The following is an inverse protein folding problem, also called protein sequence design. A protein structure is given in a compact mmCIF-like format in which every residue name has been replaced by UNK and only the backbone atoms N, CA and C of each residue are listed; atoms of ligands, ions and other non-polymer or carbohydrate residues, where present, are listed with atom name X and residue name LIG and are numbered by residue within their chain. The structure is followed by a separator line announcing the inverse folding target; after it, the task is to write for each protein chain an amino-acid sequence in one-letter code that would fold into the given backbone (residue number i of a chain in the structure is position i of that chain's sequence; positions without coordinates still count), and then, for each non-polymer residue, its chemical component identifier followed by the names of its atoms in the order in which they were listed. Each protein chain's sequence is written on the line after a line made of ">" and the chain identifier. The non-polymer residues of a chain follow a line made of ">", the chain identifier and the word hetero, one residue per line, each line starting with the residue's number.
data_IF_811019340930
#
_entry.id   IF_811019340930
#
_cell.length_a   1.000
_cell.length_b   1.000
_cell.length_c   1.000
_cell.angle_alpha   90.00
_cell.angle_beta   90.00
_cell.angle_gamma   90.00
#
_symmetry.space_group_name_H-M   'P 1'
#
loop_
_entity.id
_entity.type
_entity.pdbx_description
1 polymer ?
#
# COMPACT_ATOMS: atom_id res chain seq x y z
N UNK A 1 3.01 -69.82 -16.80
CA UNK A 1 3.31 -68.44 -16.75
C UNK A 1 2.68 -67.83 -16.23
N UNK A 2 3.42 -67.03 -15.40
CA UNK A 2 3.20 -66.22 -14.42
C UNK A 2 3.50 -64.50 -15.32
N UNK A 3 1.94 -63.50 -15.27
CA UNK A 3 2.34 -62.15 -15.44
C UNK A 3 2.38 -61.84 -14.40
N UNK A 4 3.70 -60.76 -13.82
CA UNK A 4 4.08 -59.94 -13.61
C UNK A 4 3.27 -58.86 -13.88
N UNK A 5 2.27 -57.67 -13.00
CA UNK A 5 1.74 -56.93 -13.11
C UNK A 5 2.62 -55.34 -12.68
N UNK A 6 3.25 -54.65 -12.87
CA UNK A 6 4.05 -53.36 -12.64
C UNK A 6 3.08 -52.76 -12.17
N UNK A 7 2.49 -52.19 -10.91
CA UNK A 7 2.16 -51.08 -10.67
C UNK A 7 3.00 -49.93 -10.40
N UNK A 8 2.78 -48.90 -11.24
CA UNK A 8 3.20 -47.80 -11.10
C UNK A 8 2.92 -46.57 -10.56
N UNK A 9 3.24 -46.83 -9.23
CA UNK A 9 2.43 -45.37 -8.39
C UNK A 9 3.37 -44.29 -8.99
N UNK A 10 2.69 -43.57 -9.48
CA UNK A 10 3.28 -41.99 -10.00
C UNK A 10 2.87 -41.22 -8.47
N UNK A 11 4.16 -41.17 -7.94
CA UNK A 11 4.19 -39.97 -6.85
C UNK A 11 3.96 -38.78 -7.59
N UNK A 12 3.12 -38.42 -7.20
CA UNK A 12 2.47 -36.58 -7.51
C UNK A 12 3.18 -35.93 -6.21
N UNK A 13 4.80 -35.32 -6.46
CA UNK A 13 5.26 -34.68 -5.56
C UNK A 13 4.94 -33.55 -6.12
N UNK A 14 3.48 -32.82 -5.06
CA UNK A 14 3.45 -31.26 -5.46
C UNK A 14 4.45 -30.93 -4.90
N UNK A 15 5.82 -29.98 -5.70
CA UNK A 15 6.64 -29.39 -5.42
C UNK A 15 5.64 -28.03 -4.70
N UNK A 16 5.39 -27.69 -3.25
CA UNK A 16 5.66 -26.97 -2.96
C UNK A 16 6.71 -26.35 -3.04
N UNK A 17 6.88 -24.53 -3.78
CA UNK A 17 8.19 -24.11 -4.04
C UNK A 17 8.50 -23.46 -2.78
N UNK A 18 9.06 -23.78 -1.84
CA UNK A 18 9.25 -22.82 -0.76
C UNK A 18 10.46 -21.91 -1.44
N UNK A 19 9.71 -20.61 -1.19
CA UNK A 19 10.60 -19.37 -1.90
C UNK A 19 11.29 -19.36 -0.82
N UNK A 20 12.63 -19.21 -1.51
CA UNK A 20 13.39 -18.81 -0.51
C UNK A 20 13.36 -17.27 -0.22
N UNK A 21 13.79 -17.13 0.68
CA UNK A 21 13.32 -15.93 1.78
C UNK A 21 15.17 -14.99 0.58
N UNK A 22 14.36 -14.29 0.06
CA UNK A 22 15.26 -13.68 -0.91
C UNK A 22 15.36 -11.99 0.28
N UNK A 23 16.19 -11.77 1.06
CA UNK A 23 16.82 -10.64 1.91
C UNK A 23 16.07 -9.51 0.65
N UNK A 24 15.63 -8.84 0.44
CA UNK A 24 15.57 -8.09 -0.48
C UNK A 24 15.16 -6.55 0.11
N UNK A 25 16.87 -5.53 0.26
CA UNK A 25 17.09 -4.89 1.22
C UNK A 25 15.98 -3.82 0.52
N UNK A 26 14.84 -2.51 1.89
CA UNK A 26 14.36 -2.51 1.07
C UNK A 26 15.44 -0.55 0.45
N UNK A 27 14.73 -0.51 -0.64
CA UNK A 27 15.60 0.80 -1.31
C UNK A 27 15.89 2.06 -0.54
N UNK A 28 14.94 2.37 0.32
CA UNK A 28 15.61 3.75 1.02
C UNK A 28 16.72 3.11 1.91
N UNK A 29 17.54 4.28 1.75
CA UNK A 29 19.20 4.30 2.00
C UNK A 29 19.02 4.33 3.49
N UNK A 30 19.87 3.49 4.27
CA UNK A 30 19.96 3.44 5.14
C UNK A 30 18.03 3.54 5.94
N UNK A 31 18.12 2.54 6.15
CA UNK A 31 16.71 1.99 6.32
C UNK A 31 16.87 2.05 8.04
N UNK A 32 15.69 2.53 8.75
CA UNK A 32 15.26 2.40 9.77
C UNK A 32 15.54 0.53 10.68
N UNK A 33 15.28 0.65 11.54
CA UNK A 33 15.00 -0.57 12.19
C UNK A 33 13.93 -1.04 12.13
N UNK A 34 13.12 0.00 12.56
CA UNK A 34 11.31 -0.36 12.41
C UNK A 34 10.89 -0.37 11.23
N UNK A 35 11.34 -0.13 9.84
CA UNK A 35 11.48 0.29 8.12
C UNK A 35 11.86 -1.56 7.84
N UNK A 36 12.91 -2.21 8.63
CA UNK A 36 13.28 -3.42 7.95
C UNK A 36 12.52 -4.03 8.86
N UNK A 37 12.38 -4.16 9.96
CA UNK A 37 11.52 -4.89 10.86
C UNK A 37 10.01 -5.04 10.21
N UNK A 38 9.43 -4.03 10.22
CA UNK A 38 8.15 -4.02 9.00
C UNK A 38 8.15 -4.91 7.94
N UNK A 39 9.28 -4.50 6.89
CA UNK A 39 9.57 -5.09 5.85
C UNK A 39 9.62 -6.85 5.81
N UNK A 40 10.36 -7.20 7.14
CA UNK A 40 10.94 -8.39 7.27
C UNK A 40 9.69 -9.54 7.36
N UNK A 41 8.91 -8.63 8.59
CA UNK A 41 7.48 -9.18 8.85
C UNK A 41 6.72 -9.53 7.84
N UNK A 42 6.25 -8.21 6.85
CA UNK A 42 5.81 -8.33 5.37
C UNK A 42 6.10 -9.82 4.76
N UNK A 43 7.53 -9.90 4.57
CA UNK A 43 7.85 -10.61 3.77
C UNK A 43 7.62 -12.21 4.38
N UNK A 44 7.82 -12.19 5.19
CA UNK A 44 7.92 -14.08 6.12
C UNK A 44 6.28 -13.89 5.83
N UNK A 45 5.15 -13.16 5.97
CA UNK A 45 4.17 -13.53 6.30
C UNK A 45 3.35 -13.47 4.69
N UNK A 46 3.88 -13.30 3.13
CA UNK A 46 4.04 -12.89 2.08
C UNK A 46 3.26 -14.77 1.30
N UNK A 47 1.87 -14.77 0.93
CA UNK A 47 1.56 -16.22 0.71
C UNK A 47 1.11 -17.43 1.47
N UNK A 48 0.80 -16.66 2.88
CA UNK A 48 0.59 -16.85 4.20
C UNK A 48 -0.61 -16.83 4.46
N UNK A 49 -0.72 -15.20 5.17
CA UNK A 49 -1.46 -14.81 5.58
C UNK A 49 -2.18 -12.86 4.73
N UNK A 50 -3.01 -12.78 4.92
CA UNK A 50 -3.69 -11.46 4.43
C UNK A 50 -3.66 -10.10 5.63
N UNK A 51 -3.20 -9.45 5.69
CA UNK A 51 -3.42 -8.21 6.47
C UNK A 51 -5.09 -7.42 6.37
N UNK A 52 -5.69 -7.71 7.28
CA UNK A 52 -7.29 -6.85 6.83
C UNK A 52 -6.51 -4.85 7.47
N UNK A 53 -7.56 -4.36 6.09
CA UNK A 53 -6.85 -2.70 5.92
C UNK A 53 -8.15 -2.32 6.36
N UNK A 54 -7.85 -0.72 6.64
CA UNK A 54 -9.11 -0.28 7.00
C UNK A 54 -8.96 1.00 6.51
N UNK A 55 -9.14 2.07 5.35
CA UNK A 55 -9.04 3.54 5.28
C UNK A 55 -10.26 4.22 6.02
N UNK A 56 -9.42 5.05 7.21
CA UNK A 56 -9.50 6.05 8.23
C UNK A 56 -10.22 7.24 7.49
N UNK A 57 -11.01 7.93 7.85
CA UNK A 57 -11.73 8.99 7.61
C UNK A 57 -11.71 10.25 8.73
N UNK A 58 -11.60 11.70 9.07
CA UNK A 58 -11.77 12.48 9.81
C UNK A 58 -13.56 13.29 9.51
N UNK A 59 -14.29 12.19 8.89
CA UNK A 59 -15.27 13.07 8.55
C UNK A 59 -16.60 11.68 8.51
N UNK A 60 -17.35 11.81 9.06
CA UNK A 60 -18.46 10.76 9.01
C UNK A 60 -18.56 9.59 9.65
N UNK A 61 -18.00 8.38 9.73
CA UNK A 61 -18.33 7.22 10.59
C UNK A 61 -16.79 6.96 11.28
N UNK A 62 -16.61 7.19 12.75
CA UNK A 62 -15.01 6.38 12.69
C UNK A 62 -15.31 4.61 12.26
N UNK A 63 -14.60 4.44 11.17
CA UNK A 63 -14.45 3.22 10.66
C UNK A 63 -13.86 2.35 11.63
N UNK A 64 -13.06 2.71 12.45
CA UNK A 64 -12.59 1.65 13.38
C UNK A 64 -13.37 1.22 14.37
N UNK A 65 -13.87 2.16 15.14
CA UNK A 65 -15.01 1.93 16.35
C UNK A 65 -15.74 0.85 15.73
N UNK A 66 -16.62 1.56 14.34
CA UNK A 66 -17.63 0.68 13.71
C UNK A 66 -17.54 -0.80 13.37
N UNK A 67 -16.24 -1.23 12.88
CA UNK A 67 -15.28 -2.14 12.92
C UNK A 67 -15.30 -3.01 14.30
N UNK A 68 -14.85 -2.77 15.04
CA UNK A 68 -14.77 -3.37 16.51
C UNK A 68 -16.01 -3.36 16.89
N UNK A 69 -17.13 -2.63 16.44
CA UNK A 69 -18.44 -3.17 17.39
C UNK A 69 -18.86 -3.93 16.22
N UNK A 70 -18.99 -4.03 14.83
CA UNK A 70 -19.54 -5.27 14.07
C UNK A 70 -18.92 -6.43 14.38
N UNK A 71 -17.52 -6.42 14.47
CA UNK A 71 -16.49 -7.76 14.32
C UNK A 71 -15.76 -8.17 15.70
N UNK A 72 -15.55 -7.25 16.78
CA UNK A 72 -15.35 -7.25 17.46
C UNK A 72 -13.43 -7.49 17.32
N UNK A 73 -13.03 -6.93 16.44
CA UNK A 73 -11.39 -6.93 16.13
C UNK A 73 -10.94 -4.95 15.07
N UNK A 74 -10.50 -5.22 15.91
CA UNK A 74 -9.64 -3.87 14.83
C UNK A 74 -8.93 -4.21 13.79
N UNK A 75 -8.93 -3.39 12.29
CA UNK A 75 -8.00 -4.05 11.26
C UNK A 75 -6.70 -3.88 12.00
N UNK A 76 -5.75 -5.19 10.80
CA UNK A 76 -4.11 -4.75 11.31
C UNK A 76 -3.68 -3.46 10.71
N UNK A 77 -4.32 -2.82 9.54
CA UNK A 77 -3.48 -1.63 9.19
C UNK A 77 -4.73 -0.97 8.95
N UNK A 78 -4.11 0.37 9.55
CA UNK A 78 -5.13 1.59 9.36
C UNK A 78 -4.62 2.98 8.27
N UNK A 79 -5.26 3.37 7.39
CA UNK A 79 -4.49 4.06 6.22
C UNK A 79 -5.19 5.77 6.64
N UNK A 80 -4.06 6.08 6.22
CA UNK A 80 -4.40 8.02 6.49
C UNK A 80 -4.03 8.78 5.02
N UNK A 81 -4.35 10.04 5.14
CA UNK A 81 -4.05 10.76 4.00
C UNK A 81 -4.06 12.27 4.38
N UNK A 82 -3.05 12.25 3.57
CA UNK A 82 -1.93 14.27 3.60
C UNK A 82 -2.97 14.53 3.00
N UNK A 83 -4.43 14.72 2.45
CA UNK A 83 -4.98 15.43 1.60
C UNK A 83 -5.30 16.94 2.33
N UNK A 84 -5.22 17.09 3.07
CA UNK A 84 -5.81 18.55 3.93
C UNK A 84 -4.59 18.93 5.15
N UNK A 85 -3.74 19.69 4.84
CA UNK A 85 -2.78 20.87 5.98
C UNK A 85 -3.49 21.02 7.21
N UNK A 86 -4.86 21.43 7.44
CA UNK A 86 -5.35 21.73 8.21
C UNK A 86 -5.32 20.08 9.45
N UNK A 87 -5.23 19.19 8.95
CA UNK A 87 -6.11 17.85 9.34
C UNK A 87 -4.56 17.12 9.94
N UNK A 88 -3.34 17.26 9.05
CA UNK A 88 -2.18 16.79 9.26
C UNK A 88 -1.40 16.48 10.24
N UNK A 89 -1.17 17.50 11.12
CA UNK A 89 -0.95 17.39 12.12
C UNK A 89 -1.73 15.62 13.46
N UNK A 90 -3.16 16.00 13.48
CA UNK A 90 -4.10 14.92 13.49
C UNK A 90 -3.80 13.51 13.23
N UNK A 91 -3.42 13.46 11.83
CA UNK A 91 -3.04 12.57 10.94
C UNK A 91 -1.64 11.45 11.54
N UNK A 92 -0.99 12.33 11.55
CA UNK A 92 0.58 11.94 12.54
C UNK A 92 0.45 11.69 13.62
N UNK A 93 -0.26 12.54 14.84
CA UNK A 93 -0.41 11.96 15.72
C UNK A 93 -0.98 10.76 16.18
N UNK A 94 -2.35 10.35 15.06
CA UNK A 94 -2.91 9.34 15.23
C UNK A 94 -1.69 8.05 14.26
N UNK A 95 -1.10 8.41 13.31
CA UNK A 95 0.02 7.30 13.28
C UNK A 95 0.76 6.65 13.96
N UNK A 96 1.00 7.84 15.21
CA UNK A 96 2.12 7.58 16.36
C UNK A 96 1.43 6.87 17.10
N UNK A 97 0.13 7.04 17.75
CA UNK A 97 -0.22 6.45 18.73
C UNK A 97 -0.98 4.89 18.49
N UNK A 98 -0.98 4.84 16.86
CA UNK A 98 -1.23 3.44 16.45
C UNK A 98 -0.35 2.21 16.15
N UNK A 99 0.69 3.32 15.85
CA UNK A 99 2.04 2.18 15.79
C UNK A 99 2.32 1.74 17.58
N UNK A 100 1.97 2.72 18.63
CA UNK A 100 2.84 1.87 19.77
C UNK A 100 1.68 0.96 19.59
N UNK A 101 0.67 1.04 19.54
CA UNK A 101 -0.69 -0.31 20.23
C UNK A 101 -0.23 -1.50 19.12
N UNK A 102 0.60 -1.17 17.96
CA UNK A 102 0.80 -2.57 17.44
C UNK A 102 0.23 -2.73 16.02
N UNK A 103 -0.56 -1.56 15.64
CA UNK A 103 -1.09 -1.27 14.06
C UNK A 103 0.25 -0.83 13.35
N UNK A 104 -0.06 -1.32 11.97
CA UNK A 104 1.29 -1.09 11.09
C UNK A 104 0.37 0.23 9.91
N UNK A 105 0.89 1.31 9.98
CA UNK A 105 0.45 2.69 9.53
C UNK A 105 1.15 2.69 8.34
N UNK A 106 0.14 2.94 7.64
CA UNK A 106 0.12 3.34 6.18
C UNK A 106 -0.82 4.83 5.87
N UNK A 107 0.28 5.76 5.15
CA UNK A 107 0.16 7.07 4.48
C UNK A 107 0.09 7.04 3.11
N UNK A 108 -1.12 7.87 2.69
CA UNK A 108 -0.87 8.13 1.01
C UNK A 108 -0.75 10.12 0.87
N UNK A 109 -1.07 10.34 -0.12
CA UNK A 109 -1.43 11.56 -0.18
C UNK A 109 -1.95 11.92 -1.13
N UNK A 110 -3.52 13.00 -1.83
CA UNK A 110 -4.05 13.17 -2.26
C UNK A 110 -3.70 14.54 -2.62
N UNK A 111 -2.46 14.95 -3.48
CA UNK A 111 -1.62 15.49 -3.75
C UNK A 111 -2.40 16.46 -4.63
N UNK A 112 -2.72 17.64 -4.09
CA UNK A 112 -3.12 19.02 -4.84
C UNK A 112 -2.32 19.04 -6.44
N UNK A 113 -3.27 19.65 -7.46
CA UNK A 113 -1.75 19.95 -8.00
C UNK A 113 -1.50 21.11 -8.03
N UNK A 114 -0.23 20.73 -8.06
CA UNK A 114 0.57 22.34 -7.50
C UNK A 114 0.42 23.81 -8.26
N UNK A 115 -0.02 24.66 -7.20
CA UNK A 115 -0.51 25.93 -7.48
C UNK A 115 -1.62 25.90 -7.93
N UNK A 116 -2.57 24.79 -7.39
CA UNK A 116 -4.03 25.17 -7.59
C UNK A 116 -4.64 24.42 -5.94
N UNK A 117 -4.09 24.39 -4.94
CA UNK A 117 -4.46 24.39 -3.41
C UNK A 117 -4.47 23.36 -3.32
N UNK A 118 -5.10 22.52 -2.18
CA UNK A 118 -5.18 20.98 -1.75
C UNK A 118 -6.82 20.62 -1.86
N UNK A 119 -6.77 19.13 -1.85
CA UNK A 119 -7.87 18.40 -1.54
C UNK A 119 -8.39 17.58 -2.95
N UNK A 120 -9.46 16.58 -3.03
CA UNK A 120 -9.75 15.90 -3.85
C UNK A 120 -9.87 16.56 -5.25
N UNK A 121 -10.70 17.81 -5.18
CA UNK A 121 -11.14 18.34 -6.71
C UNK A 121 -9.69 19.13 -6.92
N UNK A 122 -8.47 19.54 -6.18
CA UNK A 122 -7.49 20.04 -7.01
C UNK A 122 -6.49 18.86 -6.98
N UNK A 123 -6.95 17.56 -6.85
CA UNK A 123 -6.11 16.56 -7.27
C UNK A 123 -6.14 16.23 -8.47
N UNK A 124 -7.33 16.72 -9.18
CA UNK A 124 -7.89 16.20 -10.04
C UNK A 124 -7.85 17.02 -11.53
N UNK A 125 -6.66 17.97 -10.82
CA UNK A 125 -6.89 19.36 -11.87
C UNK A 125 -5.94 19.58 -12.67
N UNK A 126 -6.11 19.65 -14.45
CA UNK A 126 -5.09 19.54 -15.02
C UNK A 126 -4.06 20.51 -15.06
N UNK A 127 -2.48 20.29 -14.61
CA UNK A 127 -1.66 20.98 -15.07
C UNK A 127 -0.57 20.56 -16.21
N UNK A 128 0.51 21.42 -16.56
CA UNK A 128 1.49 21.40 -17.79
C UNK A 128 2.61 20.90 -16.24
N UNK A 129 2.87 19.47 -16.40
CA UNK A 129 3.71 18.90 -15.48
C UNK A 129 5.15 19.00 -15.82
N UNK A 130 5.36 19.51 -17.06
CA UNK A 130 6.90 19.74 -17.26
C UNK A 130 7.55 21.60 -16.78
N UNK A 131 6.10 21.99 -16.53
CA UNK A 131 6.48 23.18 -15.23
C UNK A 131 7.01 23.24 -14.57
N UNK A 132 6.72 21.93 -13.43
CA UNK A 132 7.22 21.60 -12.58
C UNK A 132 8.57 21.45 -12.18
N UNK A 133 9.22 21.17 -13.17
CA UNK A 133 10.67 21.19 -13.45
C UNK A 133 11.28 22.24 -14.30
N UNK A 134 10.37 23.71 -14.14
CA UNK A 134 10.81 24.73 -14.83
C UNK A 134 11.01 25.86 -13.76
N UNK A 135 12.25 26.34 -13.01
CA UNK A 135 12.52 26.88 -12.29
C UNK A 135 11.96 28.32 -12.62
N UNK A 136 11.12 28.82 -11.36
CA UNK A 136 10.58 30.25 -11.51
C UNK A 136 9.23 30.11 -12.13
N UNK A 137 8.62 28.99 -12.62
CA UNK A 137 7.60 28.88 -12.79
C UNK A 137 6.37 28.50 -11.46
N UNK A 138 4.81 29.03 -11.57
CA UNK A 138 3.92 28.51 -10.47
C UNK A 138 4.31 27.21 -9.90
N UNK A 139 4.08 26.61 -10.80
CA UNK A 139 4.14 25.26 -10.33
C UNK A 139 5.49 24.36 -10.35
N UNK A 140 6.71 25.11 -10.54
CA UNK A 140 7.64 24.40 -9.54
C UNK A 140 7.74 24.83 -8.44
N UNK A 141 7.33 26.38 -8.11
CA UNK A 141 7.28 26.94 -6.67
C UNK A 141 6.90 26.00 -5.87
N UNK A 142 5.48 25.80 -6.11
CA UNK A 142 4.46 25.08 -5.54
C UNK A 142 4.56 23.49 -5.13
N UNK A 143 4.93 22.54 -6.44
CA UNK A 143 5.41 21.65 -6.07
C UNK A 143 6.83 21.50 -4.72
N UNK A 144 7.67 22.26 -5.15
CA UNK A 144 8.76 22.35 -4.14
C UNK A 144 8.08 22.53 -2.39
N UNK A 145 7.60 23.56 -2.62
CA UNK A 145 6.80 23.75 -1.05
C UNK A 145 5.87 22.89 -0.39
N UNK A 146 5.27 22.09 -1.36
CA UNK A 146 4.31 20.87 -1.21
C UNK A 146 5.67 19.52 -0.67
N UNK A 147 6.38 19.24 -1.48
CA UNK A 147 7.38 18.25 -1.32
C UNK A 147 7.88 18.63 0.27
N UNK A 148 8.46 19.85 0.37
CA UNK A 148 9.17 20.18 1.81
C UNK A 148 8.12 19.95 2.79
N UNK A 149 6.95 20.60 2.88
CA UNK A 149 6.06 20.50 3.67
C UNK A 149 5.20 18.96 4.38
N UNK A 150 5.27 18.28 3.01
CA UNK A 150 5.27 16.76 3.59
C UNK A 150 6.14 16.26 4.63
N UNK A 151 7.85 16.55 3.71
CA UNK A 151 8.84 16.05 4.15
C UNK A 151 9.02 16.23 5.49
N UNK A 152 8.37 17.65 6.21
CA UNK A 152 8.27 17.91 7.36
C UNK A 152 7.38 17.05 8.41
N UNK A 153 6.56 16.86 7.93
CA UNK A 153 5.70 15.72 8.55
C UNK A 153 6.12 14.55 8.60
N UNK A 154 6.57 13.82 7.63
CA UNK A 154 7.44 12.06 7.65
C UNK A 154 8.40 12.14 8.66
N UNK A 155 9.15 13.29 8.27
CA UNK A 155 10.00 13.72 9.57
C UNK A 155 9.10 13.63 10.89
N UNK A 156 8.33 14.01 11.28
CA UNK A 156 7.76 13.79 12.75
C UNK A 156 7.59 12.21 12.79
N UNK A 157 7.47 11.35 11.94
CA UNK A 157 6.79 9.88 12.29
C UNK A 157 8.53 9.51 12.13
N UNK A 158 9.29 9.73 11.43
CA UNK A 158 11.18 9.70 11.24
C UNK A 158 11.40 9.71 12.50
N UNK A 159 11.54 10.44 13.23
CA UNK A 159 11.82 11.06 14.82
C UNK A 159 11.06 10.48 15.46
N UNK A 160 9.84 9.93 15.73
CA UNK A 160 8.75 9.42 16.27
C UNK A 160 9.44 7.37 16.36
N UNK A 161 10.51 7.16 15.89
CA UNK A 161 10.16 5.65 15.20
C UNK A 161 9.48 4.78 14.75
N UNK A 162 8.80 5.69 14.01
CA UNK A 162 7.36 5.35 13.13
C UNK A 162 7.83 4.77 11.71
N UNK A 163 7.98 3.25 11.52
CA UNK A 163 8.23 2.84 9.66
C UNK A 163 6.31 3.27 9.12
N UNK A 164 6.86 3.62 7.76
CA UNK A 164 5.83 4.27 6.92
C UNK A 164 5.18 3.32 5.74
N UNK A 165 4.44 2.42 5.28
CA UNK A 165 3.94 2.37 4.47
C UNK A 165 3.75 3.24 3.20
N UNK A 166 4.62 4.27 2.66
CA UNK A 166 4.18 4.93 2.01
C UNK A 166 3.48 5.26 0.73
N UNK A 167 2.60 5.47 0.46
CA UNK A 167 1.91 5.60 -0.92
C UNK A 167 0.81 6.19 -1.36
N UNK A 168 2.46 7.41 -2.17
CA UNK A 168 2.48 8.54 -2.83
C UNK A 168 1.78 8.56 -3.98
N UNK A 169 1.04 9.34 -4.76
CA UNK A 169 0.47 9.32 -6.11
C UNK A 169 0.03 8.58 -6.71
N UNK A 170 -0.69 7.48 -5.61
CA UNK A 170 -1.34 6.15 -5.76
C UNK A 170 -2.49 6.40 -7.68
N UNK A 171 -2.84 5.25 -7.83
CA UNK A 171 -3.65 4.87 -8.69
C UNK A 171 -2.88 6.05 -10.27
N UNK A 172 -1.38 5.58 -10.13
CA UNK A 172 -0.41 6.34 -11.16
C UNK A 172 -1.04 6.27 -13.03
N UNK A 173 -1.65 5.12 -12.74
CA UNK A 173 -2.19 5.24 -14.59
C UNK A 173 -3.60 5.41 -14.84
N UNK A 174 -4.12 6.36 -13.59
CA UNK A 174 -5.46 6.42 -14.09
C UNK A 174 -5.90 7.73 -14.75
N UNK A 175 -4.91 8.27 -15.20
CA UNK A 175 -6.15 9.23 -15.61
C UNK A 175 -6.99 9.99 -15.17
N UNK A 176 -6.87 10.40 -13.67
CA UNK A 176 -7.88 11.21 -13.22
C UNK A 176 -7.41 12.18 -12.09
N UNK A 177 -5.83 11.94 -11.47
CA UNK A 177 -5.02 12.20 -10.87
C UNK A 177 -4.27 13.11 -11.65
N UNK A 178 -3.65 14.67 -11.07
CA UNK A 178 -2.95 15.34 -11.88
C UNK A 178 -1.93 14.80 -12.35
N UNK A 179 -1.19 14.16 -11.44
CA UNK A 179 0.39 13.51 -11.98
C UNK A 179 0.06 12.25 -12.82
N UNK A 180 -1.17 11.78 -12.77
CA UNK A 180 -1.69 10.45 -13.75
C UNK A 180 -2.17 11.27 -15.44
N UNK A 181 -2.65 12.07 -15.23
CA UNK A 181 -3.05 12.78 -17.11
C UNK A 181 -1.56 13.48 -17.86
N UNK A 182 -0.79 12.81 -17.32
CA UNK A 182 0.54 13.51 -18.28
C UNK A 182 0.83 11.98 -18.89
N UNK A 183 2.63 11.86 -19.07
CA UNK A 183 2.66 10.45 -19.76
C UNK A 183 3.27 9.76 -18.82
N UNK A 184 3.83 8.42 -18.71
CA UNK A 184 4.29 7.52 -17.57
C UNK A 184 5.79 8.52 -17.58
N UNK A 185 6.50 8.97 -18.62
CA UNK A 185 7.73 9.69 -18.17
C UNK A 185 7.89 11.21 -17.22
N UNK A 186 6.73 11.47 -17.05
CA UNK A 186 6.35 12.93 -16.38
C UNK A 186 6.16 12.34 -14.99
N UNK A 187 5.27 10.97 -15.00
CA UNK A 187 5.08 10.26 -13.67
C UNK A 187 6.62 9.79 -13.13
N UNK A 188 7.11 9.59 -14.05
CA UNK A 188 8.69 8.43 -13.61
C UNK A 188 9.63 9.87 -12.78
N UNK A 189 9.54 10.76 -13.31
CA UNK A 189 10.41 12.41 -13.01
C UNK A 189 9.80 12.80 -11.90
N UNK A 190 8.38 12.83 -11.41
CA UNK A 190 7.62 12.97 -10.59
C UNK A 190 8.33 12.54 -9.33
N UNK A 191 8.14 11.13 -9.70
CA UNK A 191 8.52 9.87 -8.44
C UNK A 191 9.69 10.20 -8.08
N UNK A 192 11.21 10.13 -9.29
CA UNK A 192 12.43 10.03 -8.46
C UNK A 192 12.81 11.27 -8.06
N UNK A 193 12.34 12.32 -8.52
CA UNK A 193 12.25 13.75 -7.52
C UNK A 193 11.91 13.47 -5.92
N UNK A 194 10.20 12.97 -6.29
CA UNK A 194 10.28 13.18 -4.80
C UNK A 194 10.71 12.08 -3.90
N UNK A 195 11.01 10.70 -4.23
CA UNK A 195 12.12 9.71 -4.04
C UNK A 195 13.48 10.46 -3.49
N UNK A 196 13.96 10.95 -4.22
CA UNK A 196 15.83 11.41 -3.96
C UNK A 196 15.40 12.49 -3.16
N UNK A 197 14.35 13.09 -3.15
CA UNK A 197 14.61 14.30 -1.93
C UNK A 197 13.82 13.73 -0.47
N UNK A 198 13.48 12.92 -0.61
CA UNK A 198 12.91 12.72 0.36
C UNK A 198 13.82 11.77 1.86
N UNK A 199 14.38 11.07 0.54
CA UNK A 199 15.46 9.56 1.08
C UNK A 199 16.90 10.48 0.84
N UNK A 200 17.34 11.80 -0.13
CA UNK A 200 18.59 11.64 -0.11
C UNK A 200 19.06 13.06 0.69
N UNK A 201 18.18 13.79 0.31
CA UNK A 201 17.92 15.29 1.33
C UNK A 201 17.39 15.47 2.50
N UNK A 202 16.16 14.83 2.93
CA UNK A 202 15.66 15.15 3.79
C UNK A 202 15.77 13.60 5.14
N UNK A 203 16.88 12.92 4.46
CA UNK A 203 16.94 11.47 5.16
C UNK A 203 15.71 10.61 5.90
N UNK A 204 14.47 10.56 5.14
CA UNK A 204 13.53 10.22 5.57
C UNK A 204 13.85 8.32 5.24
N UNK A 205 14.17 8.09 6.25
CA UNK A 205 14.95 6.58 6.57
C UNK A 205 13.80 5.74 6.80
N UNK A 206 12.42 5.85 6.91
CA UNK A 206 11.49 5.31 8.17
C UNK A 206 10.49 4.59 6.92
N UNK A 207 10.42 5.10 5.51
CA UNK A 207 9.49 5.09 4.50
C UNK A 207 9.78 3.38 3.98
N UNK A 208 8.90 2.64 3.46
CA UNK A 208 8.32 1.61 2.71
C UNK A 208 8.10 2.30 1.46
N UNK A 209 8.09 2.22 0.54
CA UNK A 209 7.50 2.99 -0.91
C UNK A 209 6.88 1.92 -1.83
N UNK A 210 5.39 2.32 -1.60
CA UNK A 210 4.61 1.39 -1.85
C UNK A 210 3.58 1.78 -3.60
N UNK A 211 4.40 1.48 -4.82
CA UNK A 211 3.87 2.32 -6.02
C UNK A 211 2.54 1.27 -6.23
N UNK A 212 1.54 2.71 -6.28
CA UNK A 212 0.07 1.66 -6.77
C UNK A 212 -0.37 2.13 -7.96
N UNK A 213 -1.03 1.07 -8.60
CA UNK A 213 -1.63 1.26 -9.83
C UNK A 213 -3.08 1.64 -9.70
N UNK A 214 -4.15 1.21 -10.55
CA UNK A 214 -5.03 1.15 -10.96
C UNK A 214 -5.88 -0.35 -11.29
N UNK A 215 -6.93 -1.02 -11.19
CA UNK A 215 -6.99 -1.95 -11.80
C UNK A 215 -6.97 -2.48 -13.59
N UNK A 216 -5.99 -1.61 -14.00
CA UNK A 216 -5.29 -1.64 -15.50
C UNK A 216 -4.04 -1.32 -15.27
N UNK A 217 -3.20 -2.22 -14.49
CA UNK A 217 -1.70 -1.72 -14.66
C UNK A 217 -0.86 -1.30 -15.93
N UNK A 218 0.21 -0.65 -15.83
CA UNK A 218 0.48 -0.38 -16.89
C UNK A 218 2.39 -0.05 -16.49
N UNK A 219 2.80 -0.73 -17.40
CA UNK A 219 4.46 -1.05 -17.56
C UNK A 219 4.92 0.74 -17.42
N UNK A 220 4.28 1.58 -18.59
CA UNK A 220 4.59 2.54 -18.79
C UNK A 220 5.04 3.83 -17.71
N UNK A 221 4.27 3.37 -16.23
CA UNK A 221 4.47 4.18 -15.33
C UNK A 221 5.33 3.41 -13.87
N UNK A 222 6.06 2.43 -14.70
CA UNK A 222 6.95 2.26 -13.49
C UNK A 222 8.44 3.03 -13.18
N UNK A 223 8.62 3.80 -12.25
CA UNK A 223 9.66 4.34 -11.91
C UNK A 223 11.09 3.68 -12.36
N UNK A 224 10.95 2.48 -12.09
CA UNK A 224 12.30 1.51 -11.39
C UNK A 224 12.21 1.03 -10.25
N UNK A 225 12.86 -0.87 -10.19
CA UNK A 225 12.74 -1.49 -8.63
C UNK A 225 13.75 -0.61 -7.90
N UNK A 226 14.58 0.19 -8.21
CA UNK A 226 15.22 1.02 -7.14
C UNK A 226 14.65 2.27 -6.80
N UNK A 227 13.34 2.45 -6.68
CA UNK A 227 12.79 3.79 -6.15
C UNK A 227 11.19 3.38 -5.84
N UNK A 228 10.91 1.63 -5.38
CA UNK A 228 10.17 1.46 -4.82
C UNK A 228 10.32 0.03 -4.17
N UNK A 229 9.78 -0.31 -2.67
CA UNK A 229 9.82 -1.69 -2.36
C UNK A 229 8.96 -2.93 -2.63
N UNK A 230 7.48 -2.22 -2.73
CA UNK A 230 6.30 -3.03 -3.51
C UNK A 230 6.08 -2.52 -4.43
N UNK A 231 4.85 -2.68 -5.19
CA UNK A 231 4.01 -2.91 -5.91
C UNK A 231 2.73 -3.28 -6.24
N UNK A 232 1.37 -2.46 -5.80
CA UNK A 232 0.37 -3.02 -5.97
C UNK A 232 -0.64 -2.62 -6.71
N UNK A 233 -1.94 -2.45 -6.71
CA UNK A 233 -3.12 -2.04 -7.67
C UNK A 233 -4.68 -1.68 -6.75
N UNK A 234 -5.52 -1.08 -7.24
CA UNK A 234 -6.68 -1.03 -6.84
C UNK A 234 -7.65 -0.98 -7.34
N UNK A 235 -9.16 -2.05 -6.89
CA UNK A 235 -10.15 -1.87 -7.92
C UNK A 235 -11.50 -1.15 -7.22
N UNK A 236 -12.22 -0.97 -7.37
CA UNK A 236 -13.91 -0.60 -6.94
C UNK A 236 -15.40 -1.64 -7.06
N UNK A 237 -14.53 -2.20 -7.86
CA UNK A 237 -15.31 -3.49 -8.78
C UNK A 237 -16.18 -4.57 -7.82
N UNK A 238 -16.67 -5.32 -8.16
CA UNK A 238 -17.22 -6.82 -7.45
C UNK A 238 -16.69 -8.01 -7.10
N UNK A 239 -15.78 -7.99 -8.05
CA UNK A 239 -14.59 -9.12 -7.88
C UNK A 239 -13.93 -9.31 -6.68
N UNK A 240 -13.65 -10.44 -6.30
CA UNK A 240 -13.26 -10.50 -4.59
C UNK A 240 -11.98 -11.25 -4.91
N UNK A 241 -11.66 -11.59 -5.69
CA UNK A 241 -10.59 -11.77 -5.76
C UNK A 241 -9.09 -11.18 -6.98
N UNK A 242 -9.76 -10.15 -8.08
CA UNK A 242 -9.02 -9.43 -8.83
C UNK A 242 -7.63 -10.26 -9.02
N UNK A 243 -8.39 -11.55 -9.93
CA UNK A 243 -7.28 -12.04 -10.24
C UNK A 243 -6.12 -11.99 -11.50
N UNK A 244 -7.13 -11.13 -12.26
CA UNK A 244 -6.37 -10.71 -13.59
C UNK A 244 -5.45 -9.08 -13.46
N UNK A 245 -6.06 -8.74 -12.27
CA UNK A 245 -4.89 -7.13 -11.95
C UNK A 245 -3.74 -8.03 -10.97
N UNK A 246 -3.74 -8.77 -10.56
CA UNK A 246 -2.78 -9.23 -9.57
C UNK A 246 -1.86 -9.93 -10.64
N UNK A 247 -2.26 -10.66 -11.16
CA UNK A 247 -1.19 -11.33 -12.40
C UNK A 247 -0.47 -10.14 -12.85
N UNK A 248 -1.38 -9.44 -13.57
CA UNK A 248 -0.81 -8.24 -14.69
C UNK A 248 0.36 -7.16 -13.64
N UNK A 249 0.06 -7.16 -11.81
CA UNK A 249 0.91 -6.38 -11.29
C UNK A 249 2.49 -7.36 -11.51
N UNK A 250 2.21 -8.71 -11.20
CA UNK A 250 3.19 -9.80 -11.23
C UNK A 250 3.99 -9.52 -12.73
N UNK A 251 3.39 -9.67 -14.05
CA UNK A 251 4.29 -9.30 -14.85
C UNK A 251 4.91 -8.10 -14.85
N UNK A 252 4.80 -7.03 -14.93
CA UNK A 252 5.22 -5.88 -14.46
C UNK A 252 6.18 -5.70 -13.88
N UNK A 253 6.04 -5.95 -12.64
CA UNK A 253 7.34 -5.89 -11.61
C UNK A 253 7.61 -7.18 -10.57
N UNK A 254 7.26 -8.36 -11.20
CA UNK A 254 7.51 -9.91 -10.78
C UNK A 254 7.32 -10.24 -8.93
N UNK A 255 7.46 -11.33 -8.70
CA UNK A 255 6.87 -11.74 -7.75
C UNK A 255 7.83 -11.99 -6.44
N UNK A 256 8.77 -11.12 -6.38
CA UNK A 256 10.26 -11.32 -5.40
C UNK A 256 9.60 -10.33 -4.14
N UNK A 257 8.53 -9.69 -4.53
CA UNK A 257 8.29 -8.24 -3.04
C UNK A 257 6.84 -8.67 -2.98
N UNK A 258 6.16 -8.64 -1.79
CA UNK A 258 4.91 -8.88 -1.34
C UNK A 258 4.17 -7.82 -2.18
N UNK A 259 2.88 -8.38 -2.73
CA UNK A 259 1.69 -7.50 -3.44
C UNK A 259 0.90 -6.62 -2.76
N UNK A 260 0.02 -5.19 -2.36
CA UNK A 260 -0.58 -5.12 -1.77
C UNK A 260 -2.02 -4.76 -2.91
N UNK A 261 -3.03 -5.25 -2.24
CA UNK A 261 -4.32 -4.55 -2.85
C UNK A 261 -4.25 -2.94 -1.79
N UNK A 262 -3.74 -2.24 -2.61
CA UNK A 262 -3.70 -0.99 -1.82
C UNK A 262 -4.81 0.04 -1.50
N UNK A 263 -5.96 -0.44 -2.16
CA UNK A 263 -7.16 -0.26 -2.25
C UNK A 263 -8.29 -0.98 -2.89
N UNK A 264 -9.45 -0.73 -1.81
CA UNK A 264 -10.57 -1.61 -2.61
C UNK A 264 -11.85 -1.39 -2.03
N UNK A 265 -13.08 -1.54 -3.39
CA UNK A 265 -14.51 -1.24 -2.92
C UNK A 265 -14.97 -2.50 -1.66
N UNK A 266 -14.61 -3.16 -2.77
CA UNK A 266 -14.71 -4.89 -1.79
C UNK A 266 -13.97 -5.35 -1.46
N UNK A 267 -14.27 -6.11 -0.52
CA UNK A 267 -12.78 -6.89 0.46
C UNK A 267 -12.87 -8.44 -0.47
N UNK A 268 -11.50 -8.61 -0.44
CA UNK A 268 -11.52 -10.31 -1.53
C UNK A 268 -11.58 -11.07 -0.58
N UNK A 269 -12.15 -12.07 -1.12
CA UNK A 269 -12.36 -13.39 -0.67
C UNK A 269 -10.83 -14.61 -0.13
N UNK A 270 -10.57 -14.59 1.02
CA UNK A 270 -9.75 -15.29 1.40
C UNK A 270 -9.61 -16.31 0.97
N UNK A 271 -9.99 -17.29 0.75
CA UNK A 271 -10.48 -18.56 0.26
C UNK A 271 -9.99 -18.77 -1.01
N UNK A 272 -11.03 -17.92 -1.42
CA UNK A 272 -11.10 -17.79 -3.40
C UNK A 272 -9.67 -17.39 -3.63
N UNK A 273 -9.04 -16.28 -3.05
CA UNK A 273 -7.96 -15.59 -3.07
C UNK A 273 -6.22 -16.87 -3.32
N UNK A 274 -6.28 -17.43 -2.14
CA UNK A 274 -5.43 -18.16 -1.35
C UNK A 274 -5.75 -19.74 -2.86
N UNK A 275 -7.10 -19.80 -2.94
CA UNK A 275 -7.03 -21.01 -3.81
C UNK A 275 -6.59 -20.89 -5.49
N UNK A 276 -6.45 -19.53 -5.61
CA UNK A 276 -6.35 -19.11 -7.00
C UNK A 276 -4.93 -18.73 -7.25
N UNK A 277 -4.01 -18.63 -6.06
CA UNK A 277 -2.64 -18.51 -5.92
C UNK A 277 -2.31 -16.68 -5.77
N UNK A 278 -3.93 -16.00 -5.17
CA UNK A 278 -3.45 -14.51 -5.30
C UNK A 278 -3.43 -13.84 -4.26
N UNK A 279 -2.06 -13.49 -3.79
CA UNK A 279 -1.44 -13.51 -2.49
C UNK A 279 -1.59 -12.29 -2.26
N UNK A 280 -2.88 -11.19 -2.47
CA UNK A 280 -2.54 -10.38 -1.50
C UNK A 280 -1.93 -10.23 -0.22
N UNK A 281 -1.00 -9.21 -0.19
CA UNK A 281 -0.37 -9.12 1.17
C UNK A 281 -1.36 -8.05 2.37
N UNK A 282 -2.31 -7.54 1.82
CA UNK A 282 -2.97 -6.74 2.12
C UNK A 282 -4.49 -5.98 1.48
N UNK A 283 -5.78 -5.81 2.16
CA UNK A 283 -6.60 -4.91 1.36
C UNK A 283 -6.59 -3.68 2.21
N UNK A 284 -6.90 -3.05 1.37
CA UNK A 284 -7.32 -1.51 2.21
C UNK A 284 -8.63 -0.98 1.97
N UNK A 285 -9.80 -1.39 2.48
CA UNK A 285 -11.31 -1.19 2.08
C UNK A 285 -11.43 0.06 1.95
N UNK A 286 -12.23 0.83 1.36
CA UNK A 286 -12.15 2.56 1.54
C UNK A 286 -13.64 3.04 2.42
N UNK A 287 -13.46 4.10 2.80
CA UNK A 287 -13.99 4.76 4.03
C UNK A 287 -15.37 4.80 3.91
N UNK A 288 -15.99 5.09 4.83
CA UNK A 288 -17.41 5.59 5.22
C UNK A 288 -18.40 4.32 4.55
N UNK A 289 -19.16 4.76 3.39
CA UNK A 289 -20.46 3.90 2.81
C UNK A 289 -19.65 2.76 2.25
N UNK A 290 -18.20 2.41 1.81
CA UNK A 290 -18.18 1.20 1.97
C UNK A 290 -17.71 0.31 2.57
N UNK A 291 -17.80 0.37 3.98
CA UNK A 291 -17.69 0.01 5.05
C UNK A 291 -19.45 -0.43 5.79
N UNK A 292 -19.94 0.46 5.63
CA UNK A 292 -20.91 0.85 6.42
C UNK A 292 -22.27 -0.12 5.48
N UNK A 293 -22.14 0.25 4.19
CA UNK A 293 -23.04 -0.80 3.21
C UNK A 293 -22.65 -2.26 3.39
N UNK A 294 -21.56 -2.71 3.71
CA UNK A 294 -20.84 -4.38 3.78
C UNK A 294 -21.75 -5.19 4.72
N UNK A 295 -21.89 -6.17 4.37
CA UNK A 295 -22.99 -7.05 5.09
C UNK A 295 -22.09 -7.44 6.12
N UNK A 296 -22.52 -7.30 7.36
CA UNK A 296 -22.21 -7.82 8.47
C UNK A 296 -21.80 -9.17 8.74
N UNK A 297 -22.71 -10.22 8.71
CA UNK A 297 -21.97 -11.08 8.42
C UNK A 297 -20.78 -11.43 7.58
N UNK A 298 -20.79 -10.84 6.67
CA UNK A 298 -19.78 -11.17 5.75
C UNK A 298 -18.46 -10.81 6.48
N UNK A 299 -18.74 -9.32 6.77
CA UNK A 299 -17.18 -8.77 7.31
C UNK A 299 -16.99 -9.44 8.73
N UNK A 300 -17.74 -9.87 9.67
CA UNK A 300 -17.56 -10.49 11.01
C UNK A 300 -16.47 -11.89 10.42
N UNK A 301 -17.42 -12.65 9.59
CA UNK A 301 -16.55 -13.67 8.80
C UNK A 301 -15.69 -14.00 8.74
N UNK A 302 -15.01 -12.52 7.10
CA UNK A 302 -13.52 -12.63 6.65
C UNK A 302 -12.80 -11.77 7.80
N UNK A 303 -13.11 -10.59 9.06
CA UNK A 303 -12.29 -10.59 10.29
C UNK A 303 -11.97 -11.56 11.20
N UNK A 304 -12.83 -12.84 11.09
CA UNK A 304 -12.09 -13.96 11.69
C UNK A 304 -11.66 -15.52 10.83
N UNK A 305 -11.57 -14.94 9.82
CA UNK A 305 -11.03 -15.94 9.08
C UNK A 305 -9.45 -16.61 8.94
N UNK A 306 -9.31 -17.75 9.15
CA UNK A 306 -7.95 -18.37 9.79
C UNK A 306 -6.37 -17.83 9.38
N UNK A 307 -6.44 -17.15 7.94
CA UNK A 307 -5.76 -16.80 6.60
C UNK A 307 -5.90 -15.16 6.92
N UNK A 308 -6.61 -14.88 7.63
CA UNK A 308 -6.79 -12.86 8.11
C UNK A 308 -6.06 -12.53 9.36
N UNK A 309 -5.09 -11.58 9.17
CA UNK A 309 -4.75 -11.04 10.59
C UNK A 309 -5.47 -9.96 10.86
N UNK A 310 -5.74 -9.99 12.34
CA UNK A 310 -6.03 -8.54 12.35
C UNK A 310 -5.42 -7.75 13.88
N UNK A 311 -4.89 -6.78 14.53
CA UNK A 311 -4.31 -6.28 15.28
C UNK A 311 -4.09 -7.12 16.21
N UNK A 312 -4.78 -7.57 16.93
CA UNK A 312 -4.66 -8.29 18.30
C UNK A 312 -3.91 -9.87 17.82
N UNK A 313 -3.63 -10.48 16.25
CA UNK A 313 -2.89 -11.40 15.66
C UNK A 313 -1.77 -10.92 15.65
N UNK A 314 -1.33 -10.36 15.68
CA UNK A 314 0.02 -9.23 15.04
C UNK A 314 1.39 -9.61 16.15
N UNK A 315 2.14 -9.72 15.52
CA UNK A 315 2.99 -9.89 16.73
C UNK A 315 3.86 -9.04 17.14
N UNK A 316 4.81 -8.52 18.19
CA UNK A 316 6.15 -7.13 17.98
C UNK A 316 6.44 -7.09 17.39
N UNK A 317 6.46 -6.17 16.27
CA UNK A 317 7.13 -6.25 14.70
C UNK A 317 8.17 -5.80 15.07
N UNK A 318 8.82 -5.22 16.59
CA UNK A 318 10.23 -4.88 16.79
C UNK A 318 10.64 -5.62 16.80
N UNK A 319 10.61 -7.16 17.21
CA UNK A 319 11.30 -8.25 17.56
C UNK A 319 11.64 -9.37 16.42
N UNK A 320 11.13 -8.81 15.09
CA UNK A 320 11.16 -9.20 13.78
C UNK A 320 12.61 -8.48 13.43
N UNK A 321 13.36 -9.55 12.73
CA UNK A 321 14.77 -9.70 12.46
C UNK A 321 14.86 -9.58 10.88
#
# INVERSE_FOLDING_TARGET
>A
MMRRIIIIVIALCTLSQLRAKNNVDLVTPNASKEACALWNYLCDIDGKYMLSGQMWSPWGVDELDYLKKVTGKYPALCGHDLIHEKDNAREIELLIDWWKKGEIPTLMWHWGAPGKGEGYKQSKMKIDIDRCFQKGTVEYEAMWSDLKRIADWLTVLRDANVPVLWRPMHECDGNWFWYSKGTGEQFKKLWITMFNYFTKERKLNNLIWVLCHTGHPSADFDPGKEYYDMAGADNYGKDKVEKDMYDKVLEIHGSNTPVPYHECGTIPDPDACFELGVNWIWWMLWHTSHLTNYDKTELNHIYHHDRVLTLDELPDIMEYK
#
